data_IF_909742026398
#
_entry.id   IF_909742026398
#
_cell.length_a   1.000
_cell.length_b   1.000
_cell.length_c   1.000
_cell.angle_alpha   90.00
_cell.angle_beta   90.00
_cell.angle_gamma   90.00
#
_symmetry.space_group_name_H-M   'P 1'
#
loop_
_entity.id
_entity.type
_entity.pdbx_description
1 polymer ?
#
# COMPACT_ATOMS: atom_id res chain seq x y z
N UNK A 1 2.02 -9.99 5.22
CA UNK A 1 2.33 -10.92 4.41
C UNK A 1 3.30 -10.76 4.00
N UNK A 2 4.57 -11.36 3.63
CA UNK A 2 5.50 -11.16 3.12
C UNK A 2 5.44 -10.87 1.64
N UNK A 3 6.83 -9.90 1.17
CA UNK A 3 6.68 -9.36 -0.36
C UNK A 3 6.45 -10.29 -1.50
N UNK A 4 7.74 -11.84 -1.24
CA UNK A 4 7.54 -12.98 -1.83
C UNK A 4 5.74 -13.53 -2.22
N UNK A 5 5.01 -13.52 -0.98
CA UNK A 5 3.67 -13.95 -1.12
C UNK A 5 2.77 -12.88 -2.56
N UNK A 6 3.29 -11.87 -2.13
CA UNK A 6 2.42 -10.42 -2.88
C UNK A 6 2.61 -11.00 -4.03
N UNK A 7 4.23 -10.74 -4.74
CA UNK A 7 4.82 -11.26 -6.01
C UNK A 7 3.74 -12.73 -6.13
N UNK A 8 3.86 -13.70 -5.55
CA UNK A 8 2.93 -14.95 -6.07
C UNK A 8 1.56 -14.51 -5.77
N UNK A 9 0.91 -14.04 -5.04
CA UNK A 9 -1.09 -13.69 -5.58
C UNK A 9 -0.83 -12.89 -6.86
N UNK A 10 -0.02 -11.48 -7.44
CA UNK A 10 -0.29 -10.99 -8.46
C UNK A 10 0.21 -12.23 -9.75
N UNK A 11 1.19 -12.91 -9.54
CA UNK A 11 0.86 -13.99 -10.68
C UNK A 11 0.02 -15.13 -10.93
N UNK A 12 -0.53 -14.95 -9.95
CA UNK A 12 -2.21 -15.73 -9.99
C UNK A 12 -3.13 -15.23 -11.12
N UNK A 13 -2.88 -13.78 -10.64
CA UNK A 13 -4.04 -13.30 -11.17
C UNK A 13 -4.24 -13.26 -12.83
N UNK A 14 -5.18 -13.32 -13.46
CA UNK A 14 -5.38 -13.88 -14.97
C UNK A 14 -5.29 -15.44 -15.11
N UNK A 15 -4.48 -16.02 -14.42
CA UNK A 15 -3.92 -17.19 -14.87
C UNK A 15 -5.00 -18.58 -13.83
N UNK A 16 -4.86 -18.64 -12.55
CA UNK A 16 -5.40 -19.35 -11.50
C UNK A 16 -6.74 -18.81 -10.91
N UNK A 17 -6.75 -16.84 -10.96
CA UNK A 17 -7.95 -16.50 -10.42
C UNK A 17 -8.34 -14.95 -11.42
N UNK A 18 -9.88 -14.75 -11.14
CA UNK A 18 -9.47 -13.80 -11.87
C UNK A 18 -9.11 -13.39 -13.51
N UNK A 19 -9.78 -14.21 -14.08
CA UNK A 19 -8.75 -15.17 -15.26
C UNK A 19 -8.80 -14.18 -16.23
N UNK A 20 -10.15 -12.53 -16.52
CA UNK A 20 -9.99 -11.49 -17.34
C UNK A 20 -9.46 -10.43 -16.86
N UNK A 21 -8.26 -10.87 -15.80
CA UNK A 21 -7.12 -10.02 -15.68
C UNK A 21 -6.52 -9.11 -16.12
N UNK A 22 -6.55 -7.71 -16.87
CA UNK A 22 -6.11 -6.67 -17.20
C UNK A 22 -5.42 -5.89 -16.49
N UNK A 23 -3.92 -5.73 -16.20
CA UNK A 23 -2.91 -4.90 -15.26
C UNK A 23 -3.08 -3.60 -15.98
N UNK A 24 -3.57 -3.40 -16.48
CA UNK A 24 -3.54 -2.04 -17.55
C UNK A 24 -4.84 -1.21 -16.92
N UNK A 25 -5.60 -1.65 -16.76
CA UNK A 25 -7.32 -1.44 -16.15
C UNK A 25 -7.57 -1.68 -15.04
N UNK A 26 -7.80 -3.27 -14.16
CA UNK A 26 -8.52 -3.24 -13.05
C UNK A 26 -7.21 -2.70 -11.98
N UNK A 27 -8.30 -2.01 -11.40
CA UNK A 27 -7.76 -1.23 -10.25
C UNK A 27 -7.49 -2.17 -9.07
N UNK A 28 -7.27 -1.78 -7.75
CA UNK A 28 -7.25 -2.97 -6.53
C UNK A 28 -8.58 -2.82 -5.94
N UNK A 29 -9.67 -1.87 -6.54
CA UNK A 29 -11.31 -2.20 -5.49
C UNK A 29 -11.49 -3.78 -6.67
N UNK A 30 -10.61 -3.30 -8.00
CA UNK A 30 -11.30 -4.63 -8.92
C UNK A 30 -10.99 -6.13 -7.92
N UNK A 31 -9.58 -6.44 -8.06
CA UNK A 31 -8.68 -7.38 -7.53
C UNK A 31 -9.37 -7.93 -6.34
N UNK A 32 -9.70 -6.63 -5.01
CA UNK A 32 -10.52 -6.83 -4.42
C UNK A 32 -11.69 -7.82 -4.02
N UNK A 33 -12.60 -7.59 -5.37
CA UNK A 33 -13.85 -7.62 -5.42
C UNK A 33 -14.05 -9.25 -5.97
N UNK A 34 -12.94 -9.67 -6.55
CA UNK A 34 -12.76 -10.44 -7.77
C UNK A 34 -11.84 -11.71 -7.41
N UNK A 35 -11.26 -11.27 -6.93
CA UNK A 35 -10.14 -12.24 -6.40
C UNK A 35 -9.98 -12.73 -4.80
N UNK A 36 -9.71 -11.47 -3.95
CA UNK A 36 -9.51 -11.19 -2.69
C UNK A 36 -10.33 -12.07 -1.93
N UNK A 37 -11.35 -11.69 -2.08
CA UNK A 37 -12.74 -11.52 -1.39
C UNK A 37 -13.15 -13.08 -1.46
N UNK A 38 -13.29 -13.34 -3.06
CA UNK A 38 -13.95 -15.12 -2.86
C UNK A 38 -12.90 -15.97 -2.40
N UNK A 39 -11.04 -15.68 -2.79
CA UNK A 39 -10.16 -16.67 -2.23
C UNK A 39 -10.18 -16.80 -0.63
N UNK A 40 -10.93 -16.23 0.28
CA UNK A 40 -10.76 -15.87 1.46
C UNK A 40 -12.16 -16.63 2.13
N UNK A 41 -13.18 -16.64 0.96
CA UNK A 41 -14.91 -16.93 1.67
C UNK A 41 -14.86 -17.98 2.41
N UNK A 42 -14.25 -19.07 2.17
CA UNK A 42 -14.28 -20.82 2.23
C UNK A 42 -13.58 -21.14 2.64
N UNK A 43 -12.75 -20.65 4.01
CA UNK A 43 -11.75 -21.69 4.99
C UNK A 43 -12.92 -22.10 5.78
N UNK A 44 -12.51 -23.78 5.52
CA UNK A 44 -12.85 -24.68 6.82
C UNK A 44 -11.81 -24.39 7.93
N UNK A 45 -11.84 -23.86 9.14
CA UNK A 45 -11.54 -23.61 10.16
C UNK A 45 -11.25 -25.33 11.22
N UNK A 46 -10.20 -26.22 11.33
CA UNK A 46 -10.13 -27.12 11.91
C UNK A 46 -9.69 -27.21 13.29
N UNK A 47 -9.40 -25.70 13.97
CA UNK A 47 -9.84 -25.34 15.36
C UNK A 47 -11.30 -26.33 16.05
N UNK A 48 -10.89 -26.64 16.88
CA UNK A 48 -12.38 -27.21 17.96
C UNK A 48 -13.38 -28.30 17.24
N UNK A 49 -13.46 -29.30 16.28
CA UNK A 49 -13.67 -30.28 15.62
C UNK A 49 -15.08 -29.71 15.25
N UNK A 50 -15.76 -28.62 14.88
CA UNK A 50 -16.49 -28.45 14.53
C UNK A 50 -15.79 -27.23 13.18
N UNK A 51 -16.49 -28.03 12.03
CA UNK A 51 -16.32 -27.04 10.43
C UNK A 51 -17.10 -26.11 10.70
N UNK A 52 -16.35 -24.65 10.52
CA UNK A 52 -17.26 -23.25 10.61
C UNK A 52 -16.06 -22.98 9.48
N UNK A 53 -17.11 -22.41 8.32
CA UNK A 53 -16.51 -21.51 7.06
C UNK A 53 -16.49 -20.03 8.15
N UNK A 54 -14.47 -19.70 8.20
CA UNK A 54 -13.82 -18.40 8.60
C UNK A 54 -13.72 -17.64 7.32
N UNK A 55 -14.41 -16.79 7.26
CA UNK A 55 -13.97 -16.01 6.55
C UNK A 55 -12.79 -14.93 7.01
N UNK A 56 -12.09 -14.76 6.85
CA UNK A 56 -11.30 -13.91 7.14
C UNK A 56 -10.20 -12.82 6.03
N UNK A 57 -9.41 -12.27 6.89
CA UNK A 57 -8.13 -11.40 5.77
C UNK A 57 -7.66 -12.12 4.88
N UNK A 58 -7.03 -12.06 3.65
CA UNK A 58 -6.40 -12.70 3.21
C UNK A 58 -5.02 -12.72 3.28
N UNK A 59 -4.13 -11.78 3.69
CA UNK A 59 -3.24 -11.96 4.01
C UNK A 59 -2.91 -13.25 5.09
N UNK A 60 -3.98 -13.67 5.84
CA UNK A 60 -3.94 -14.79 6.93
C UNK A 60 -4.05 -15.84 5.69
N UNK A 61 -4.62 -15.99 4.35
CA UNK A 61 -4.14 -17.18 3.72
C UNK A 61 -2.99 -17.30 3.45
N UNK A 62 -2.50 -16.10 3.07
CA UNK A 62 -1.25 -16.22 2.16
C UNK A 62 0.30 -16.12 3.34
N UNK A 63 -0.30 -16.09 4.91
CA UNK A 63 0.66 -16.78 5.53
C UNK A 63 0.12 -17.89 5.98
N UNK A 64 -0.81 -18.40 5.52
CA UNK A 64 -1.21 -19.98 6.31
C UNK A 64 -1.48 -19.98 7.63
N UNK A 65 -1.82 -18.24 8.18
CA UNK A 65 -2.74 -18.02 9.44
C UNK A 65 -1.03 -18.05 10.48
N UNK A 66 0.34 -17.85 9.98
CA UNK A 66 1.22 -17.71 10.98
C UNK A 66 1.42 -16.18 11.40
N UNK A 67 1.69 -15.99 12.30
CA UNK A 67 1.24 -14.72 13.26
C UNK A 67 2.92 -13.96 12.52
N UNK A 68 2.64 -12.99 11.03
CA UNK A 68 2.91 -11.79 10.82
C UNK A 68 3.40 -10.45 11.23
N UNK A 69 3.92 -10.13 12.17
CA UNK A 69 4.18 -8.73 12.63
C UNK A 69 4.92 -7.67 10.96
N UNK A 70 3.94 -7.01 10.49
CA UNK A 70 4.59 -5.94 9.36
C UNK A 70 5.77 -5.35 9.83
N UNK A 71 6.86 -5.21 9.04
CA UNK A 71 7.90 -4.34 8.59
C UNK A 71 7.39 -2.55 8.35
N UNK A 72 6.68 -2.74 7.40
CA UNK A 72 5.87 -1.78 6.53
C UNK A 72 4.57 -1.94 6.86
N UNK A 73 3.63 -0.49 6.33
CA UNK A 73 2.81 -0.20 6.11
C UNK A 73 2.21 0.31 4.78
N UNK A 74 2.19 -0.10 3.73
CA UNK A 74 1.57 0.73 2.68
C UNK A 74 0.32 1.58 2.42
N UNK A 75 0.52 2.80 2.46
CA UNK A 75 -0.16 3.91 2.25
C UNK A 75 -0.36 3.98 0.84
N UNK A 76 -1.92 3.45 0.51
CA UNK A 76 -2.32 3.33 -1.10
C UNK A 76 -3.72 3.61 -1.57
N UNK A 77 -4.10 3.43 -2.95
CA UNK A 77 -6.14 3.87 -2.67
C UNK A 77 -6.20 2.91 -3.67
N UNK A 78 -7.54 2.60 -3.52
CA UNK A 78 -7.85 1.57 -3.83
C UNK A 78 -8.49 1.72 -5.44
N UNK A 79 -8.73 2.89 -5.74
CA UNK A 79 -8.58 2.99 -7.53
C UNK A 79 -7.35 3.35 -8.17
N UNK A 80 -6.21 3.29 -7.70
CA UNK A 80 -5.14 2.86 -8.05
C UNK A 80 -5.10 1.66 -9.33
N UNK A 81 -4.54 0.90 -10.17
CA UNK A 81 -3.96 -0.25 -10.58
C UNK A 81 -3.34 -0.85 -9.56
N UNK A 82 -4.13 -2.19 -9.61
CA UNK A 82 -3.40 -3.24 -8.76
C UNK A 82 -1.82 -3.59 -8.84
N UNK A 83 -1.28 -3.48 -10.00
CA UNK A 83 -0.34 -3.66 -11.00
C UNK A 83 0.60 -3.07 -10.35
N UNK A 84 0.02 -1.26 -10.48
CA UNK A 84 1.30 -0.77 -9.84
C UNK A 84 1.55 -0.62 -8.26
N UNK A 85 0.27 -0.69 -7.06
CA UNK A 85 0.55 -1.12 -6.01
C UNK A 85 1.11 -2.13 -5.88
N UNK A 86 1.36 -3.20 -6.26
CA UNK A 86 2.28 -4.22 -6.56
C UNK A 86 3.89 -3.86 -6.75
N UNK A 87 3.76 -3.10 -7.43
CA UNK A 87 5.22 -2.93 -8.36
C UNK A 87 5.56 -2.05 -7.40
N UNK A 88 5.30 -1.21 -6.72
CA UNK A 88 5.03 -0.08 -5.54
C UNK A 88 6.29 -0.70 -4.60
N UNK A 89 5.32 -1.67 -3.80
CA UNK A 89 5.45 -2.43 -2.98
C UNK A 89 6.87 -3.14 -3.18
N UNK A 90 7.04 -3.77 -4.24
CA UNK A 90 8.50 -4.78 -4.40
C UNK A 90 9.94 -3.63 -4.69
N UNK A 91 9.30 -2.59 -5.17
CA UNK A 91 10.19 -1.43 -5.63
C UNK A 91 10.87 -1.31 -4.28
N UNK A 92 10.05 -0.80 -3.36
CA UNK A 92 10.50 -0.43 -1.62
C UNK A 92 11.12 -1.85 -1.28
N UNK A 93 10.60 -2.75 -1.40
CA UNK A 93 11.32 -3.66 -1.13
C UNK A 93 13.25 -4.20 -1.14
N UNK A 94 13.16 -3.80 -2.76
CA UNK A 94 14.07 -3.62 -3.27
C UNK A 94 15.48 -2.33 -3.09
N UNK A 95 14.38 -1.40 -2.24
CA UNK A 95 15.27 -0.12 -1.36
C UNK A 95 14.95 1.16 -2.42
N UNK A 96 14.24 0.78 -3.77
CA UNK A 96 14.26 2.01 -4.69
C UNK A 96 13.13 2.57 -4.50
N UNK A 97 12.93 3.23 -5.66
CA UNK A 97 11.52 4.52 -5.24
C UNK A 97 10.97 5.06 -6.89
N UNK A 98 11.91 4.69 -7.98
CA UNK A 98 10.65 4.58 -8.88
C UNK A 98 10.16 3.75 -9.65
N UNK A 99 9.11 3.07 -9.53
CA UNK A 99 8.64 2.05 -9.85
C UNK A 99 8.41 1.42 -10.99
N UNK A 100 7.88 2.44 -11.91
CA UNK A 100 7.61 2.59 -13.37
C UNK A 100 8.67 1.05 -13.81
N UNK A 101 10.00 1.35 -13.81
CA UNK A 101 10.68 0.20 -14.42
C UNK A 101 10.43 -1.08 -13.95
N UNK A 102 9.78 -1.62 -12.21
CA UNK A 102 9.80 -2.32 -11.83
C UNK A 102 8.31 -3.27 -11.98
N UNK A 103 7.25 -2.03 -12.75
CA UNK A 103 6.33 -2.53 -13.47
C UNK A 103 6.15 -3.04 -14.39
N UNK A 104 6.99 -2.55 -15.41
CA UNK A 104 7.56 -3.10 -16.67
C UNK A 104 8.06 -4.64 -16.58
N UNK A 105 9.04 -4.61 -15.36
CA UNK A 105 9.54 -6.18 -15.19
C UNK A 105 8.59 -6.71 -14.41
N UNK A 106 7.27 -6.59 -13.58
CA UNK A 106 6.24 -7.12 -13.40
C UNK A 106 5.63 -8.13 -14.69
N UNK A 107 5.39 -6.97 -15.91
CA UNK A 107 4.55 -7.25 -16.59
C UNK A 107 4.83 -8.31 -17.47
N UNK A 108 6.41 -8.19 -18.07
CA UNK A 108 7.28 -8.71 -18.80
C UNK A 108 8.11 -9.97 -18.41
N UNK A 109 8.92 -9.74 -17.36
CA UNK A 109 10.14 -11.38 -16.41
C UNK A 109 10.10 -10.58 -15.17
N UNK A 110 8.85 -11.26 -14.66
CA UNK A 110 8.89 -11.41 -13.30
C UNK A 110 9.44 -12.57 -12.57
N UNK A 111 9.91 -13.60 -13.23
CA UNK A 111 11.41 -14.19 -13.25
C UNK A 111 12.60 -13.57 -12.24
N UNK A 112 12.42 -12.38 -13.17
CA UNK A 112 13.74 -10.75 -12.83
C UNK A 112 13.51 -10.49 -11.42
N UNK A 113 12.49 -10.26 -11.13
CA UNK A 113 11.92 -9.33 -9.50
C UNK A 113 12.26 -10.18 -8.52
N UNK A 114 11.54 -11.73 -8.85
CA UNK A 114 11.99 -12.99 -7.48
C UNK A 114 13.29 -13.12 -7.28
N UNK A 115 13.99 -13.21 -8.61
CA UNK A 115 16.22 -13.13 -8.42
C UNK A 115 15.84 -12.36 -7.62
N UNK A 116 15.55 -10.79 -8.10
CA UNK A 116 16.15 -9.64 -7.22
C UNK A 116 15.64 -9.66 -5.69
N UNK A 117 14.91 -10.01 -5.47
CA UNK A 117 14.52 -10.23 -4.32
C UNK A 117 15.00 -11.30 -3.22
N UNK A 118 15.34 -12.34 -4.02
CA UNK A 118 15.73 -13.25 -3.24
C UNK A 118 17.24 -12.97 -3.10
N UNK A 119 18.19 -12.10 -3.87
CA UNK A 119 19.50 -11.41 -4.04
C UNK A 119 19.35 -10.55 -2.89
N UNK A 120 18.58 -9.76 -2.93
CA UNK A 120 18.71 -8.67 -1.88
C UNK A 120 18.37 -8.74 -0.44
N UNK A 121 18.03 -10.19 -0.28
CA UNK A 121 17.33 -10.96 1.10
C UNK A 121 16.25 -10.15 1.48
N UNK A 122 15.50 -9.25 0.80
CA UNK A 122 14.33 -8.85 1.07
C UNK A 122 12.90 -9.22 0.37
N UNK A 123 13.28 -10.87 0.06
CA UNK A 123 12.00 -11.68 -0.21
C UNK A 123 10.59 -11.54 0.90
N UNK A 124 11.59 -11.71 1.94
CA UNK A 124 10.92 -12.14 3.53
C UNK A 124 10.19 -10.90 3.92
N UNK A 125 10.87 -9.46 3.95
CA UNK A 125 9.97 -8.66 4.57
C UNK A 125 8.68 -8.32 4.18
N UNK A 126 8.20 -8.01 5.20
CA UNK A 126 6.54 -8.28 5.94
C UNK A 126 5.79 -6.75 5.78
N UNK A 127 4.99 -6.57 4.80
CA UNK A 127 3.64 -5.84 4.51
C UNK A 127 2.68 -6.12 5.09
N UNK A 128 1.74 -4.78 5.09
CA UNK A 128 0.27 -4.19 5.62
C UNK A 128 0.61 -3.72 4.80
N UNK A 129 -1.07 -4.12 3.83
CA UNK A 129 -1.60 -3.60 3.00
C UNK A 129 -3.66 -3.61 3.21
N UNK A 130 -3.85 -2.30 3.19
CA UNK A 130 -5.51 -2.68 3.71
C UNK A 130 -6.44 -3.52 2.80
N UNK A 131 -6.27 -3.41 1.85
CA UNK A 131 -6.72 -4.48 1.30
C UNK A 131 -6.90 -6.15 1.27
N UNK A 132 -5.63 -6.62 1.93
CA UNK A 132 -5.04 -7.33 2.12
C UNK A 132 -5.01 -8.13 3.15
N UNK A 133 -4.73 -6.91 4.33
CA UNK A 133 -4.80 -7.55 5.81
C UNK A 133 -6.05 -7.25 6.29
N UNK A 134 -7.39 -6.70 6.23
CA UNK A 134 -8.30 -6.35 6.81
C UNK A 134 -9.38 -7.51 6.47
N UNK A 135 -10.07 -8.16 6.94
CA UNK A 135 -11.35 -8.95 6.82
C UNK A 135 -12.28 -7.81 6.02
N UNK A 136 -12.01 -8.35 5.04
CA UNK A 136 -12.81 -7.36 3.72
C UNK A 136 -14.63 -8.46 4.13
N UNK A 137 -14.48 -9.40 4.27
CA UNK A 137 -15.74 -9.99 4.71
C UNK A 137 -16.70 -9.40 5.89
N UNK A 138 -15.79 -8.82 6.77
CA UNK A 138 -16.40 -8.35 7.79
C UNK A 138 -16.88 -6.99 7.69
N UNK A 139 -16.33 -6.46 6.64
CA UNK A 139 -16.46 -4.54 6.10
C UNK A 139 -17.51 -4.26 4.98
N UNK A 140 -16.70 -5.04 3.89
CA UNK A 140 -17.37 -4.15 2.59
C UNK A 140 -18.01 -5.22 1.64
N UNK A 141 -17.73 -6.60 1.99
CA UNK A 141 -18.10 -8.13 0.57
C UNK A 141 -19.66 -7.96 0.73
N UNK A 142 -20.84 -7.45 1.62
CA UNK A 142 -22.01 -7.48 1.65
C UNK A 142 -22.90 -6.22 0.68
N UNK A 143 -22.12 -5.10 0.43
CA UNK A 143 -22.42 -4.04 -0.71
C UNK A 143 -21.45 -3.51 -1.78
N UNK A 144 -21.90 -3.75 -2.61
CA UNK A 144 -21.03 -3.77 -4.16
C UNK A 144 -22.07 -2.29 -4.51
N UNK A 145 -22.90 -1.86 -4.39
CA UNK A 145 -23.83 -0.67 -5.45
C UNK A 145 -22.77 0.73 -5.77
N UNK A 146 -21.84 0.66 -4.86
CA UNK A 146 -20.79 1.98 -5.08
C UNK A 146 -19.57 2.02 -5.71
N UNK A 147 -19.49 0.57 -6.36
CA UNK A 147 -18.31 0.19 -6.52
C UNK A 147 -18.70 -1.08 -8.31
N UNK A 148 -17.85 -0.19 -9.09
CA UNK A 148 -17.79 -0.89 -10.36
C UNK A 148 -16.41 -0.86 -10.86
N UNK A 149 -16.75 -2.38 -11.90
CA UNK A 149 -15.31 -3.12 -12.14
C UNK A 149 -15.19 -2.19 -13.33
N UNK A 150 -13.36 -1.60 -13.40
CA UNK A 150 -13.05 -0.88 -13.97
C UNK A 150 -12.83 -1.27 -15.97
N UNK A 151 -13.08 -2.15 -16.08
CA UNK A 151 -13.17 -2.61 -16.90
C UNK A 151 -14.58 -2.76 -17.92
N UNK A 152 -15.38 -3.12 -17.72
CA UNK A 152 -16.98 -3.26 -17.67
C UNK A 152 -17.68 -2.28 -17.31
N UNK A 153 -17.46 -1.46 -16.39
CA UNK A 153 -18.47 -0.43 -15.57
C UNK A 153 -19.79 -0.71 -15.00
N UNK A 154 -19.65 -2.37 -15.08
CA UNK A 154 -20.52 -3.26 -14.07
C UNK A 154 -20.59 -2.85 -12.50
N UNK A 155 -21.33 -3.49 -11.80
CA UNK A 155 -21.14 -3.05 -10.67
C UNK A 155 -20.72 -4.52 -9.89
N UNK A 156 -20.27 -4.69 -9.51
CA UNK A 156 -19.46 -5.79 -8.90
C UNK A 156 -20.66 -6.66 -8.17
N UNK A 157 -20.41 -7.92 -8.04
CA UNK A 157 -21.38 -9.11 -7.21
C UNK A 157 -21.37 -9.06 -5.69
N UNK A 158 -22.24 -9.09 -5.06
CA UNK A 158 -22.28 -9.07 -4.02
C UNK A 158 -21.81 -10.14 -3.20
N UNK A 159 -21.14 -10.37 -2.29
CA UNK A 159 -20.57 -12.02 -1.45
C UNK A 159 -21.62 -12.96 -0.72
N UNK A 160 -21.65 -13.86 -1.34
CA UNK A 160 -23.15 -14.48 -0.40
C UNK A 160 -22.69 -15.27 1.14
N UNK A 161 -21.62 -14.68 1.76
CA UNK A 161 -21.46 -14.85 3.13
C UNK A 161 -22.24 -14.82 3.99
N UNK A 162 -22.99 -13.94 4.18
CA UNK A 162 -24.08 -13.07 4.84
C UNK A 162 -23.30 -12.98 6.57
N UNK A 163 -21.89 -12.71 6.46
CA UNK A 163 -21.39 -12.33 7.39
C UNK A 163 -21.56 -10.84 8.02
N UNK A 164 -21.88 -10.70 9.11
CA UNK A 164 -22.78 -9.23 9.58
C UNK A 164 -21.03 -8.00 9.18
N UNK A 165 -21.80 -7.18 8.93
CA UNK A 165 -20.62 -5.89 9.01
C UNK A 165 -20.69 -5.37 9.82
N UNK A 166 -19.30 -4.52 10.29
CA UNK A 166 -19.33 -3.65 11.60
C UNK A 166 -18.15 -2.43 10.60
N UNK A 167 -19.13 -1.71 10.95
CA UNK A 167 -18.93 0.25 10.16
C UNK A 167 -18.93 0.47 11.38
N UNK A 168 -18.34 2.27 11.33
CA UNK A 168 -17.56 3.02 12.24
C UNK A 168 -18.71 3.18 14.20
N UNK A 169 -20.02 3.30 13.16
CA UNK A 169 -21.14 3.83 14.38
C UNK A 169 -21.77 2.55 15.08
N UNK A 170 -21.28 0.77 14.51
CA UNK A 170 -22.28 0.12 14.84
C UNK A 170 -21.44 -0.71 16.28
N UNK A 171 -22.73 -1.01 17.41
CA UNK A 171 -21.88 -1.42 18.82
C UNK A 171 -21.39 -2.76 18.14
N UNK A 172 -20.16 -3.10 19.35
CA UNK A 172 -20.24 -2.44 20.44
C UNK A 172 -19.50 -0.67 20.41
N UNK A 173 -19.72 0.48 21.06
CA UNK A 173 -18.78 1.64 20.85
C UNK A 173 -18.04 1.52 21.86
N UNK A 174 -16.70 2.02 21.67
CA UNK A 174 -15.90 2.48 22.81
C UNK A 174 -16.18 3.49 23.24
N UNK A 175 -16.25 3.08 25.35
CA UNK A 175 -16.52 4.68 26.02
C UNK A 175 -16.43 5.65 25.33
N UNK A 176 -15.69 6.32 25.30
CA UNK A 176 -14.64 7.51 25.45
C UNK A 176 -14.58 8.04 24.19
N UNK A 177 -14.43 6.99 22.39
CA UNK A 177 -14.39 7.62 21.39
C UNK A 177 -15.35 7.84 20.35
N UNK A 178 -16.57 6.98 21.20
CA UNK A 178 -17.92 6.95 20.45
C UNK A 178 -17.88 5.91 19.19
N UNK A 179 -16.71 5.58 18.58
CA UNK A 179 -16.35 4.41 17.45
C UNK A 179 -16.65 3.46 17.70
N UNK A 180 -17.18 2.20 16.82
CA UNK A 180 -17.41 0.83 16.85
C UNK A 180 -16.05 0.06 17.14
N UNK A 181 -15.82 -0.86 18.06
CA UNK A 181 -14.85 -1.44 18.26
C UNK A 181 -14.79 -3.25 17.55
N UNK A 182 -15.73 -3.49 16.69
CA UNK A 182 -16.12 -4.49 16.31
C UNK A 182 -15.44 -3.91 14.52
N UNK A 183 -15.30 -2.63 13.77
CA UNK A 183 -14.99 -2.18 12.56
C UNK A 183 -13.32 -2.09 12.45
N UNK A 184 -12.96 -2.81 11.36
CA UNK A 184 -11.54 -2.68 11.20
C UNK A 184 -10.72 -1.79 10.80
N UNK A 185 -11.68 -1.07 10.06
CA UNK A 185 -11.27 0.40 9.16
C UNK A 185 -10.80 1.75 10.07
N UNK A 186 -12.13 2.00 11.50
CA UNK A 186 -11.49 2.91 11.88
C UNK A 186 -10.26 2.72 12.93
N UNK A 187 -9.61 1.53 12.81
CA UNK A 187 -8.65 1.21 13.96
C UNK A 187 -7.29 1.34 13.47
N UNK A 188 -7.04 2.15 11.99
CA UNK A 188 -5.89 2.29 11.17
C UNK A 188 -4.91 2.82 12.20
N UNK A 189 -4.97 4.01 12.26
CA UNK A 189 -4.24 4.29 13.61
C UNK A 189 -3.65 3.57 14.73
N UNK A 190 -4.61 3.55 15.19
CA UNK A 190 -4.29 2.54 16.45
C UNK A 190 -3.34 0.93 16.75
N UNK A 191 -3.52 0.38 14.99
CA UNK A 191 -3.19 -0.46 14.64
C UNK A 191 -1.02 -0.29 14.21
N UNK A 192 -1.07 1.16 13.68
CA UNK A 192 -0.13 1.77 13.53
C UNK A 192 0.64 2.07 14.46
N UNK A 193 -0.20 3.07 15.60
CA UNK A 193 0.90 2.85 17.19
C UNK A 193 0.96 1.46 17.65
N UNK A 194 0.04 0.23 18.12
CA UNK A 194 0.13 -0.78 18.31
C UNK A 194 1.81 -1.49 17.64
N UNK A 195 1.88 -1.46 16.16
CA UNK A 195 2.90 -2.05 15.48
C UNK A 195 3.97 -0.72 15.78
N UNK A 196 4.30 0.12 15.56
CA UNK A 196 5.41 1.14 15.93
C UNK A 196 6.03 0.65 17.52
N UNK A 197 5.12 0.52 18.60
CA UNK A 197 5.58 0.24 19.72
C UNK A 197 6.19 -1.22 20.43
N UNK A 198 5.58 -2.31 18.73
CA UNK A 198 6.58 -3.91 19.04
C UNK A 198 7.37 -3.45 17.89
N UNK A 199 7.56 -2.96 16.87
CA UNK A 199 8.86 -2.84 16.03
C UNK A 199 9.25 -1.92 15.82
N UNK A 200 10.67 -1.13 16.78
CA UNK A 200 11.20 -0.02 16.02
C UNK A 200 11.34 0.35 15.06
N UNK A 201 11.53 -0.28 14.23
CA UNK A 201 11.80 -0.33 12.17
C UNK A 201 10.51 -0.59 11.54
N UNK A 202 9.46 0.14 12.27
CA UNK A 202 7.90 -0.02 11.51
C UNK A 202 8.12 1.29 10.65
N UNK A 203 7.91 1.06 9.54
CA UNK A 203 8.61 2.05 8.26
C UNK A 203 6.88 2.35 7.71
N UNK A 204 6.77 3.59 6.96
CA UNK A 204 5.66 3.68 5.91
C UNK A 204 6.16 3.32 4.38
N UNK A 205 5.20 2.86 3.54
CA UNK A 205 5.21 3.18 2.30
C UNK A 205 4.13 3.85 1.64
N UNK A 206 4.64 5.22 0.97
CA UNK A 206 3.43 6.16 0.40
C UNK A 206 3.51 5.91 -0.98
N UNK A 207 2.16 4.84 -1.88
CA UNK A 207 2.05 4.66 -2.68
C UNK A 207 1.46 5.57 -3.70
N UNK A 208 2.41 6.50 -4.20
CA UNK A 208 2.32 7.35 -5.50
C UNK A 208 1.91 6.87 -6.67
N UNK A 209 0.07 6.44 -7.44
CA UNK A 209 0.04 5.95 -8.21
C UNK A 209 0.34 7.27 -9.62
N UNK A 210 0.38 6.65 -10.84
CA UNK A 210 0.31 8.03 -11.93
C UNK A 210 -0.74 8.54 -11.84
N UNK A 211 -1.64 8.82 -11.17
CA UNK A 211 -2.54 10.15 -11.06
C UNK A 211 -2.74 10.79 -9.63
N UNK A 212 -1.45 10.08 -8.85
CA UNK A 212 -1.21 10.82 -7.39
C UNK A 212 -2.42 11.15 -7.22
N UNK A 213 -3.65 10.22 -6.65
CA UNK A 213 -4.76 10.37 -6.06
C UNK A 213 -4.16 9.87 -4.55
N UNK A 214 -3.67 9.11 -4.36
CA UNK A 214 -3.22 9.45 -2.58
C UNK A 214 -3.33 10.55 -2.19
N UNK A 215 -3.23 12.18 -2.63
CA UNK A 215 -2.76 13.15 -2.06
C UNK A 215 -4.70 13.47 -1.75
N UNK A 216 -5.18 12.57 -2.41
CA UNK A 216 -7.09 12.97 -2.45
C UNK A 216 -7.41 12.60 -1.92
N UNK A 217 -7.18 11.54 -0.69
CA UNK A 217 -8.10 10.83 0.04
C UNK A 217 -7.72 11.10 1.09
N UNK A 218 -9.20 10.91 1.90
CA UNK A 218 -8.86 11.48 3.39
C UNK A 218 -8.56 10.53 4.14
N UNK A 219 -8.58 9.31 4.42
CA UNK A 219 -7.87 8.02 5.01
C UNK A 219 -6.46 8.13 4.82
N UNK A 220 -6.04 8.20 3.04
CA UNK A 220 -4.28 8.60 3.09
C UNK A 220 -3.75 9.26 3.74
N UNK A 221 -4.80 10.64 3.72
CA UNK A 221 -3.52 11.56 4.19
C UNK A 221 -3.69 11.71 6.43
N UNK A 222 -4.80 11.41 6.25
CA UNK A 222 -4.96 10.82 8.03
C UNK A 222 -3.46 9.45 8.57
N UNK A 223 -3.40 8.65 7.52
CA UNK A 223 -2.59 7.94 7.49
C UNK A 223 -0.89 8.54 7.98
N UNK A 224 -0.71 9.49 6.63
CA UNK A 224 0.69 10.07 6.21
C UNK A 224 0.48 11.11 7.49
N UNK A 225 -0.11 11.59 8.22
CA UNK A 225 -0.36 12.27 9.58
C UNK A 225 0.41 11.61 10.63
N UNK A 226 -0.51 10.26 10.82
CA UNK A 226 -0.24 9.60 11.94
C UNK A 226 1.07 9.21 11.79
N UNK A 227 1.71 8.80 10.55
CA UNK A 227 3.21 7.56 10.55
C UNK A 227 4.13 9.05 11.00
N UNK A 228 3.45 10.33 10.54
CA UNK A 228 5.13 11.49 10.74
C UNK A 228 4.41 12.34 12.15
N UNK A 229 3.59 11.79 12.98
CA UNK A 229 3.28 12.19 14.27
C UNK A 229 4.05 11.20 15.57
N UNK A 230 4.13 9.97 14.92
CA UNK A 230 5.08 8.74 15.32
C UNK A 230 6.19 8.68 14.88
N UNK A 231 6.75 9.83 14.10
CA UNK A 231 8.15 9.54 13.79
C UNK A 231 8.63 8.41 12.91
N UNK A 232 7.97 8.02 12.10
CA UNK A 232 7.75 6.68 11.48
C UNK A 232 8.71 7.16 10.47
N UNK A 233 9.76 6.15 9.63
CA UNK A 233 10.62 6.31 8.54
C UNK A 233 9.47 6.29 7.39
N UNK A 234 9.20 7.17 6.81
CA UNK A 234 7.91 7.31 5.54
C UNK A 234 9.16 7.46 3.83
N UNK A 235 8.84 5.97 3.25
CA UNK A 235 9.08 5.91 2.54
C UNK A 235 8.89 6.73 0.81
N UNK A 236 8.88 7.64 -0.21
CA UNK A 236 8.17 8.02 -0.75
C UNK A 236 7.97 7.12 -2.59
N UNK A 237 7.51 6.10 -2.68
CA UNK A 237 7.89 5.73 -4.13
C UNK A 237 6.74 5.73 -4.78
N UNK A 238 7.21 6.90 -6.53
CA UNK A 238 6.41 6.89 -7.65
C UNK A 238 6.62 6.81 -8.68
N UNK A 239 6.04 7.11 -9.76
CA UNK A 239 6.31 6.23 -10.78
C UNK A 239 7.63 6.80 -11.75
N UNK A 240 7.65 8.30 -11.66
CA UNK A 240 9.12 8.46 -12.07
C UNK A 240 9.40 9.71 -11.21
N UNK A 241 10.91 10.24 -11.23
CA UNK A 241 11.22 11.71 -10.97
C UNK A 241 10.90 12.96 -11.87
N UNK A 242 10.92 12.39 -12.58
CA UNK A 242 9.65 13.43 -13.89
C UNK A 242 8.58 13.61 -13.76
N UNK A 243 7.73 12.17 -13.47
CA UNK A 243 6.21 12.65 -12.67
C UNK A 243 6.31 13.62 -11.87
N UNK A 244 6.69 12.81 -11.08
CA UNK A 244 6.48 13.81 -9.51
C UNK A 244 7.25 15.62 -9.44
N UNK A 245 7.80 15.58 -10.33
CA UNK A 245 8.66 17.30 -10.55
C UNK A 245 7.27 17.75 -11.34
N UNK A 246 6.69 17.06 -12.34
CA UNK A 246 5.52 17.52 -13.45
C UNK A 246 4.23 18.34 -12.38
N UNK A 247 4.15 16.96 -11.31
CA UNK A 247 2.68 16.97 -10.34
C UNK A 247 2.69 18.08 -9.75
N UNK A 248 3.86 17.99 -8.54
CA UNK A 248 4.46 18.28 -7.91
C UNK A 248 3.62 20.13 -7.14
N UNK A 249 3.85 20.78 -8.37
CA UNK A 249 2.97 22.29 -7.97
C UNK A 249 1.54 22.08 -7.52
N UNK A 250 1.02 21.00 -8.20
CA UNK A 250 -0.54 20.58 -8.01
C UNK A 250 -0.82 20.15 -6.37
N UNK A 251 0.29 19.69 -6.04
CA UNK A 251 0.10 19.61 -4.58
C UNK A 251 -0.07 20.84 -3.62
N UNK A 252 0.75 21.78 -4.63
CA UNK A 252 0.62 22.89 -3.15
C UNK A 252 -1.00 23.20 -2.74
N UNK A 253 -1.29 23.63 -1.46
CA UNK A 253 -2.59 24.03 -1.19
C UNK A 253 -3.41 23.50 -1.11
N UNK A 254 -2.85 21.88 -1.19
CA UNK A 254 -3.83 20.58 -0.50
C UNK A 254 -4.47 21.13 0.56
N UNK A 255 -5.85 20.71 0.94
CA UNK A 255 -6.68 20.64 2.17
C UNK A 255 -7.38 19.69 2.57
N UNK A 256 -7.55 19.48 3.49
CA UNK A 256 -8.13 17.72 4.30
C UNK A 256 -9.42 17.84 3.65
N UNK A 257 -9.88 19.01 3.99
CA UNK A 257 -11.46 19.35 3.69
C UNK A 257 -11.84 19.02 2.13
N UNK A 258 -10.83 19.65 0.99
CA UNK A 258 -11.10 18.99 -0.07
C UNK A 258 -10.97 17.66 -0.61
N UNK A 259 -10.50 16.69 0.55
CA UNK A 259 -9.84 15.67 0.00
C UNK A 259 -11.44 14.45 -0.19
N UNK A 260 -11.69 13.38 -0.66
CA UNK A 260 -12.19 12.28 -0.78
C UNK A 260 -12.08 10.78 0.20
N UNK A 261 -13.60 10.62 0.52
CA UNK A 261 -13.74 8.84 0.80
C UNK A 261 -14.72 8.38 0.34
N UNK A 262 -14.95 6.95 -0.12
CA UNK A 262 -16.20 6.72 -0.46
C UNK A 262 -17.25 6.76 0.12
N UNK A 263 -16.95 6.85 1.70
CA UNK A 263 -18.07 6.83 2.31
C UNK A 263 -18.15 8.38 3.15
N UNK A 264 -18.71 9.15 2.68
CA UNK A 264 -19.00 10.50 3.48
C UNK A 264 -18.95 10.54 4.94
N UNK A 265 -19.09 9.92 5.88
CA UNK A 265 -19.50 9.22 6.82
C UNK A 265 -17.62 9.05 7.42
N UNK A 266 -17.14 8.81 7.08
CA UNK A 266 -15.65 8.49 7.07
C UNK A 266 -14.75 9.69 6.77
N UNK A 267 -14.99 10.18 6.05
CA UNK A 267 -14.19 11.54 6.04
C UNK A 267 -15.07 12.84 7.46
N UNK A 268 -16.20 12.34 7.05
CA UNK A 268 -16.26 13.66 8.29
C UNK A 268 -15.95 13.15 9.75
N UNK A 269 -15.49 12.11 10.23
CA UNK A 269 -14.70 11.23 10.94
C UNK A 269 -13.55 11.90 11.08
N UNK A 270 -12.97 11.64 9.71
CA UNK A 270 -11.63 12.62 9.91
C UNK A 270 -11.43 13.78 9.97
N UNK A 271 -12.35 14.45 9.34
CA UNK A 271 -12.20 15.93 9.99
C UNK A 271 -12.60 16.19 11.48
N UNK A 272 -13.81 15.58 11.83
CA UNK A 272 -13.73 15.92 12.97
C UNK A 272 -12.64 15.14 14.25
N UNK A 273 -11.87 14.67 14.17
CA UNK A 273 -10.26 13.88 14.54
C UNK A 273 -9.41 14.94 14.98
N UNK A 274 -9.71 16.06 13.73
CA UNK A 274 -8.88 16.89 13.68
C UNK A 274 -8.92 18.02 14.06
N UNK A 275 -8.48 18.69 15.21
CA UNK A 275 -8.66 19.76 15.98
C UNK A 275 -8.70 21.08 15.43
N UNK A 276 -7.66 21.32 15.04
CA UNK A 276 -7.34 22.69 14.08
C UNK A 276 -7.03 22.00 12.40
N UNK A 277 -7.97 22.76 11.65
CA UNK A 277 -7.93 22.18 10.69
C UNK A 277 -6.32 22.87 9.59
N UNK A 278 -6.55 24.73 9.98
CA UNK A 278 -5.45 25.17 9.15
C UNK A 278 -4.07 24.50 9.51
N UNK A 279 -4.00 24.59 11.04
CA UNK A 279 -2.64 24.06 11.35
C UNK A 279 -2.48 22.23 10.93
N UNK A 280 -3.25 21.59 10.86
CA UNK A 280 -2.70 20.55 10.01
C UNK A 280 -2.47 20.38 8.67
N UNK A 281 -3.41 21.40 7.96
CA UNK A 281 -3.11 21.63 6.53
C UNK A 281 -1.62 22.08 6.15
N UNK A 282 -1.34 23.01 7.25
CA UNK A 282 0.28 23.26 7.26
C UNK A 282 1.30 22.57 7.23
N UNK A 283 0.70 22.09 8.65
CA UNK A 283 1.90 20.36 8.86
C UNK A 283 1.78 19.62 7.76
N UNK A 284 1.00 19.94 7.03
CA UNK A 284 0.80 18.44 5.70
C UNK A 284 1.44 18.92 4.94
N UNK A 285 1.48 20.58 4.65
CA UNK A 285 2.35 21.34 3.30
C UNK A 285 3.39 21.13 3.92
N UNK A 286 3.71 21.37 4.75
CA UNK A 286 5.19 21.23 5.49
C UNK A 286 5.65 19.83 5.62
N UNK A 287 5.19 18.32 5.36
CA UNK A 287 5.80 17.55 5.38
C UNK A 287 5.88 16.91 3.76
N UNK A 288 4.76 17.30 2.98
CA UNK A 288 5.23 17.05 1.52
C UNK A 288 6.32 17.89 0.86
N UNK A 289 6.29 19.17 1.09
CA UNK A 289 6.68 20.41 0.04
C UNK A 289 7.69 21.11 1.19
N UNK A 290 8.17 20.74 2.22
CA UNK A 290 9.17 21.37 3.01
C UNK A 290 10.01 21.42 2.94
N UNK A 291 11.71 21.74 3.18
CA UNK A 291 13.21 21.60 2.73
C UNK A 291 13.28 20.51 3.21
N UNK A 292 12.50 19.95 4.54
CA UNK A 292 12.72 18.46 4.92
C UNK A 292 12.09 17.40 4.68
N UNK A 293 11.24 17.80 3.59
CA UNK A 293 9.45 17.14 3.55
C UNK A 293 9.74 16.30 2.41
N UNK A 294 9.21 15.08 2.54
CA UNK A 294 9.52 14.19 1.54
C UNK A 294 9.51 13.87 -0.05
N UNK A 295 9.28 15.70 -0.69
CA UNK A 295 9.63 15.49 -1.83
C UNK A 295 11.24 16.21 -2.34
N UNK A 296 11.60 16.43 -1.07
CA UNK A 296 13.07 17.32 -1.02
C UNK A 296 13.74 15.95 -0.55
N UNK A 297 13.25 15.81 0.22
CA UNK A 297 14.27 13.90 0.67
C UNK A 297 14.16 13.08 -0.49
N UNK A 298 13.18 12.59 -1.01
CA UNK A 298 13.08 12.32 -2.54
C UNK A 298 14.34 12.62 -3.82
N UNK A 299 14.63 14.19 -3.74
CA UNK A 299 15.06 14.63 -4.82
C UNK A 299 16.98 14.30 -3.95
N UNK A 300 16.94 14.20 -2.82
CA UNK A 300 18.30 14.52 -2.42
C UNK A 300 18.92 13.04 -2.26
N UNK A 301 17.73 11.93 -2.30
CA UNK A 301 18.10 10.53 -2.24
C UNK A 301 18.69 10.05 -3.69
N UNK A 302 17.91 10.78 -4.69
CA UNK A 302 18.35 10.52 -6.01
C UNK A 302 19.87 11.01 -6.50
N UNK A 303 19.76 12.02 -6.00
CA UNK A 303 21.01 12.96 -6.27
C UNK A 303 22.18 11.82 -5.86
N UNK A 304 22.10 11.31 -4.55
CA UNK A 304 23.41 10.43 -3.80
C UNK A 304 23.28 9.12 -4.80
N UNK A 305 22.22 8.51 -5.07
CA UNK A 305 22.39 6.95 -5.93
C UNK A 305 22.85 7.34 -7.25
N UNK A 306 22.58 8.46 -7.51
CA UNK A 306 23.47 8.98 -9.37
C UNK A 306 24.66 9.20 -8.78
N UNK A 307 24.85 9.96 -7.76
CA UNK A 307 26.38 9.93 -8.04
C UNK A 307 27.16 8.63 -6.95
N UNK A 308 26.90 7.96 -6.79
CA UNK A 308 27.19 6.26 -6.56
C UNK A 308 27.55 5.71 -8.06
N UNK A 309 25.95 5.79 -8.91
CA UNK A 309 26.48 5.60 -9.68
C UNK A 309 27.77 6.15 -11.01
N UNK A 310 27.68 7.28 -10.68
CA UNK A 310 29.29 7.97 -10.97
C UNK A 310 30.53 7.47 -10.39
N UNK A 311 30.52 7.28 -9.53
CA UNK A 311 31.70 6.44 -8.38
C UNK A 311 32.15 5.35 -9.11
N UNK A 312 30.78 4.39 -9.33
CA UNK A 312 31.19 2.63 -9.72
C UNK A 312 31.77 2.63 -11.26
N UNK A 313 31.06 4.01 -12.36
CA UNK A 313 31.45 4.07 -13.42
C UNK A 313 32.77 4.41 -13.79
N UNK A 314 33.30 5.23 -12.73
CA UNK A 314 34.70 6.14 -12.48
C UNK A 314 35.54 4.45 -12.46
N UNK A 315 35.44 3.94 -11.34
CA UNK A 315 35.58 2.71 -10.46
C UNK A 315 35.76 1.49 -11.18
N UNK A 316 35.05 1.34 -12.23
CA UNK A 316 35.16 -0.03 -13.30
C UNK A 316 36.42 0.80 -14.73
N UNK A 317 36.23 1.69 -14.41
CA UNK A 317 37.07 2.52 -15.62
C UNK A 317 38.66 2.95 -15.25
N UNK A 318 38.71 2.94 -13.82
CA UNK A 318 39.99 2.88 -13.30
C UNK A 318 40.58 1.22 -13.26
N UNK A 319 40.17 0.50 -12.95
CA UNK A 319 40.14 -0.51 -13.07
C UNK A 319 40.25 -1.58 -14.67
N UNK A 320 40.08 -1.09 -15.44
CA UNK A 320 40.00 -1.30 -16.78
C UNK A 320 41.29 -0.80 -16.87
N UNK A 321 41.66 0.71 -16.85
CA UNK A 321 42.79 0.87 -17.12
C UNK A 321 44.33 0.24 -16.35
N UNK A 322 43.53 -0.10 -15.22
CA UNK A 322 44.88 -1.03 -14.30
C UNK A 322 45.53 -2.25 -15.78
N UNK A 323 44.22 -2.87 -15.61
CA UNK A 323 44.25 -3.68 -16.65
C UNK A 323 44.72 -3.78 -17.90
N UNK A 324 44.62 -2.79 -18.25
CA UNK A 324 45.59 -2.52 -19.69
C UNK A 324 46.88 -2.02 -19.85
N UNK A 325 47.20 -1.56 -18.25
CA UNK A 325 48.64 -1.29 -18.51
C UNK A 325 49.27 -2.16 -17.81
N UNK A 326 49.46 -2.86 -17.11
CA UNK A 326 49.70 -4.23 -16.49
C UNK A 326 50.55 -4.81 -17.89
N UNK A 327 52.05 -4.81 -17.25
CA UNK A 327 53.03 -5.48 -18.49
C UNK A 327 52.32 -7.17 -18.58
N UNK A 328 52.29 -7.63 -20.09
CA UNK A 328 52.06 -9.05 -19.89
C UNK A 328 53.50 -9.93 -19.28
#
# INVERSE_FOLDING_TARGET
FTIKSLLEFYLGLGTEYMLEFDPEKHTTSDVVRKAIIPLCADRRSTLDGAVSARSCAYSSVMMADAEARPDKMVTHTWGARFRDLVAIAITDALGESEFEPFGRLLDHRPDVLDEMLILSGNSQRKYWVCALSVCQHASICGDASRDRDSLTGQVHANCPCGMAKAFNSDPPLHPTRGESVACEINKFGDMMKYIACHNPGFEQVIAVDSTFSIFSRAWCIAELAEAHQMHMVQNLVVPSQAELKKRRNSLENLRVEDMTATRPEDKQMILDSIQDKDAFNKSMQQLLIGSDGLFEAFDQKMDTVERLKLVGRLARRRRIQETLQSPL
#
